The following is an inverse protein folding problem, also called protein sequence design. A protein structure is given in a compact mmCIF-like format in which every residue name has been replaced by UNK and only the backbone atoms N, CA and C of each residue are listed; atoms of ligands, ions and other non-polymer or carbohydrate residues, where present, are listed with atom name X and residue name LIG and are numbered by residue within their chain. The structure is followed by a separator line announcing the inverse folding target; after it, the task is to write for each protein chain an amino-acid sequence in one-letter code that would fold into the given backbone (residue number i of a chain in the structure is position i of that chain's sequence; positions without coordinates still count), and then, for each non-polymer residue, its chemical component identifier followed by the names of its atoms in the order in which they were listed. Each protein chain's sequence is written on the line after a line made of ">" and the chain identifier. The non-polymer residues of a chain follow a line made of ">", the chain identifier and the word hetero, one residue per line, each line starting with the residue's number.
data_IF_918609355352
#
_entry.id   IF_918609355352
#
_cell.length_a   1.000
_cell.length_b   1.000
_cell.length_c   1.000
_cell.angle_alpha   90.00
_cell.angle_beta   90.00
_cell.angle_gamma   90.00
#
_symmetry.space_group_name_H-M   'P 1'
#
loop_
_entity.id
_entity.type
_entity.pdbx_description
1 polymer ?
#
# COMPACT_ATOMS: atom_id res chain seq x y z
N UNK A 1 -30.18 29.82 17.66
CA UNK A 1 -29.66 28.62 18.67
C UNK A 1 -28.24 28.37 18.64
N UNK A 2 -27.42 28.75 19.63
CA UNK A 2 -26.35 28.73 20.01
C UNK A 2 -25.96 27.05 20.62
N UNK A 3 -25.18 27.05 19.63
CA UNK A 3 -24.76 25.13 19.71
C UNK A 3 -24.05 25.37 21.09
N UNK A 4 -24.39 24.77 21.79
CA UNK A 4 -23.02 24.51 23.07
C UNK A 4 -22.95 23.78 23.28
N UNK A 5 -21.12 23.26 23.08
CA UNK A 5 -20.31 21.71 22.15
C UNK A 5 -20.48 21.05 23.81
N UNK A 6 -21.43 20.18 24.16
CA UNK A 6 -21.14 18.97 24.33
C UNK A 6 -20.53 17.91 23.65
N UNK A 7 -19.33 17.64 24.68
CA UNK A 7 -18.25 16.71 24.00
C UNK A 7 -19.21 15.27 23.96
N UNK A 8 -20.43 15.44 22.96
CA UNK A 8 -20.66 13.78 22.83
C UNK A 8 -19.93 13.12 21.76
N UNK A 9 -18.99 12.51 23.03
CA UNK A 9 -18.01 11.13 22.38
C UNK A 9 -19.03 10.27 21.79
N UNK A 10 -19.22 10.26 20.00
CA UNK A 10 -19.94 9.20 19.71
C UNK A 10 -18.91 8.22 19.91
N UNK A 11 -19.46 7.18 20.62
CA UNK A 11 -18.97 5.89 20.73
C UNK A 11 -19.73 4.83 19.44
N UNK A 12 -19.10 5.41 18.65
CA UNK A 12 -19.05 3.98 17.07
C UNK A 12 -18.88 2.94 18.20
N UNK A 13 -19.33 1.78 18.36
CA UNK A 13 -18.99 0.56 18.40
C UNK A 13 -18.89 0.19 17.07
N UNK A 14 -16.97 0.33 16.92
CA UNK A 14 -16.53 0.51 15.49
C UNK A 14 -15.65 -0.80 15.55
N UNK A 15 -16.71 -2.15 15.70
CA UNK A 15 -16.31 -3.68 15.38
C UNK A 15 -15.35 -3.65 14.11
N UNK A 16 -15.57 -2.71 13.44
CA UNK A 16 -15.06 -2.13 11.48
C UNK A 16 -13.09 -2.54 12.22
N UNK A 17 -12.40 -3.01 11.16
CA UNK A 17 -11.00 -2.93 11.48
C UNK A 17 -10.52 -1.68 10.39
N UNK A 18 -9.62 -0.89 11.07
CA UNK A 18 -8.96 0.31 10.34
C UNK A 18 -7.96 -0.35 9.48
N UNK A 19 -7.78 0.13 8.12
CA UNK A 19 -6.16 0.06 7.33
C UNK A 19 -5.90 1.31 7.49
N UNK A 20 -4.69 1.46 7.82
CA UNK A 20 -3.97 3.03 6.92
C UNK A 20 -3.14 1.89 5.85
N UNK A 21 -3.51 2.57 4.76
CA UNK A 21 -2.38 2.04 3.10
C UNK A 21 -1.25 3.05 2.60
N UNK A 22 -0.69 2.93 2.32
CA UNK A 22 0.33 3.36 2.24
C UNK A 22 1.38 3.56 0.64
N UNK A 23 1.29 3.77 -0.26
CA UNK A 23 1.42 2.90 -2.01
C UNK A 23 1.48 4.78 -2.56
N UNK A 24 1.91 4.22 -3.94
CA UNK A 24 1.35 5.13 -4.67
C UNK A 24 0.11 5.06 -5.40
N UNK A 25 -1.00 5.99 -5.07
CA UNK A 25 -2.04 5.97 -5.62
C UNK A 25 -2.57 6.30 -7.35
N UNK A 26 -1.31 7.00 -7.48
CA UNK A 26 -0.83 7.71 -9.11
C UNK A 26 -2.04 9.00 -8.97
N UNK A 27 -1.89 9.60 -7.87
CA UNK A 27 -2.38 11.66 -7.80
C UNK A 27 -2.22 11.94 -9.24
N UNK A 28 -0.53 12.12 -9.46
CA UNK A 28 -0.77 13.06 -10.24
C UNK A 28 -1.01 12.52 -11.68
N UNK A 29 -1.37 11.61 -12.32
CA UNK A 29 -2.34 11.11 -13.06
C UNK A 29 -3.61 11.60 -13.62
N UNK A 30 -3.94 12.13 -13.12
CA UNK A 30 -5.38 12.59 -12.97
C UNK A 30 -6.55 11.90 -13.77
N UNK A 31 -6.54 10.87 -12.77
CA UNK A 31 -7.44 9.88 -12.70
C UNK A 31 -7.02 8.68 -13.75
N UNK A 32 -6.25 8.95 -14.77
CA UNK A 32 -5.73 7.54 -15.95
C UNK A 32 -5.44 6.60 -15.42
N UNK A 33 -5.12 6.24 -13.72
CA UNK A 33 -4.44 4.84 -13.42
C UNK A 33 -5.61 4.87 -12.46
N UNK A 34 -6.83 5.05 -12.37
CA UNK A 34 -7.54 4.50 -11.51
C UNK A 34 -7.26 3.09 -11.11
N UNK A 35 -7.32 2.17 -12.38
CA UNK A 35 -7.64 0.76 -12.27
C UNK A 35 -5.99 0.34 -11.46
N UNK A 36 -5.11 1.30 -10.87
CA UNK A 36 -3.94 0.47 -10.19
C UNK A 36 -4.20 -0.27 -9.12
N UNK A 37 -3.03 -1.26 -9.28
CA UNK A 37 -3.17 -2.20 -7.99
C UNK A 37 -3.92 -1.66 -6.36
N UNK A 38 -2.81 -0.78 -6.19
CA UNK A 38 -3.38 0.16 -5.04
C UNK A 38 -4.74 0.33 -4.44
N UNK A 39 -5.44 0.65 -5.80
CA UNK A 39 -6.40 1.68 -5.64
C UNK A 39 -7.92 -0.20 -5.76
N UNK A 40 -7.54 -1.12 -6.75
CA UNK A 40 -7.84 -2.62 -6.35
C UNK A 40 -7.52 -3.12 -5.06
N UNK A 41 -6.75 -3.19 -4.26
CA UNK A 41 -6.58 -3.61 -2.89
C UNK A 41 -7.34 -2.87 -1.89
N UNK A 42 -7.17 -1.27 -1.77
CA UNK A 42 -8.47 -0.62 -1.07
C UNK A 42 -9.56 -0.90 -1.50
N UNK A 43 -10.40 -0.67 -2.62
CA UNK A 43 -11.86 -1.57 -2.83
C UNK A 43 -11.85 -2.65 -2.06
N UNK A 44 -11.40 -3.75 -2.46
CA UNK A 44 -10.95 -4.63 -1.68
C UNK A 44 -11.12 -4.72 -0.21
N UNK A 45 -10.53 -3.90 0.09
CA UNK A 45 -10.51 -3.72 1.54
C UNK A 45 -11.92 -3.18 2.53
N UNK A 46 -12.48 -2.17 1.28
CA UNK A 46 -13.68 -1.57 1.90
C UNK A 46 -15.14 -2.39 1.64
N UNK A 47 -14.92 -3.18 0.32
CA UNK A 47 -16.05 -4.39 0.08
C UNK A 47 -16.13 -5.62 1.18
N UNK A 48 -14.86 -5.90 1.75
CA UNK A 48 -15.03 -6.70 3.39
C UNK A 48 -15.16 -5.82 4.71
N UNK A 49 -15.74 -4.50 4.60
CA UNK A 49 -16.06 -4.09 5.46
C UNK A 49 -14.75 -3.24 6.75
N UNK A 50 -13.71 -3.10 5.95
CA UNK A 50 -12.80 -2.53 6.75
C UNK A 50 -12.63 -0.88 6.22
N UNK A 51 -12.18 0.22 7.05
CA UNK A 51 -12.27 1.36 6.99
C UNK A 51 -11.06 1.85 6.70
N UNK A 52 -10.55 2.31 5.63
CA UNK A 52 -9.37 2.44 5.16
C UNK A 52 -9.36 3.98 4.78
N UNK A 53 -7.92 4.34 5.52
CA UNK A 53 -7.13 5.84 5.22
C UNK A 53 -6.28 5.62 4.32
N UNK A 54 -6.17 6.37 3.62
CA UNK A 54 -4.49 6.74 1.94
C UNK A 54 -3.15 7.43 2.66
N UNK A 55 -2.21 7.01 2.36
CA UNK A 55 -1.39 8.05 2.35
C UNK A 55 -0.45 8.09 0.75
N UNK A 56 -0.39 8.48 -0.37
CA UNK A 56 -0.08 8.60 -0.89
C UNK A 56 1.87 8.92 -1.43
N UNK A 57 2.36 7.92 -1.37
CA UNK A 57 3.93 8.66 -1.17
C UNK A 57 4.91 9.25 -1.83
N UNK A 58 4.34 9.02 -3.24
CA UNK A 58 5.35 10.11 -4.55
C UNK A 58 4.28 11.05 -4.51
N UNK A 59 3.24 11.39 -4.63
CA UNK A 59 2.63 12.56 -4.73
C UNK A 59 3.22 13.52 -3.22
N UNK A 60 3.52 13.02 -2.26
CA UNK A 60 3.23 13.51 -1.20
C UNK A 60 5.02 13.97 -1.11
N UNK A 61 5.95 13.10 -1.52
CA UNK A 61 7.08 13.44 -1.71
C UNK A 61 6.97 14.41 -2.89
N UNK A 62 6.60 14.29 -3.91
CA UNK A 62 6.85 15.36 -5.28
C UNK A 62 6.30 16.69 -4.67
N UNK A 63 5.24 17.21 -3.78
CA UNK A 63 4.65 17.96 -3.59
C UNK A 63 5.32 19.05 -2.31
N UNK A 64 6.03 18.19 -1.80
CA UNK A 64 6.88 18.63 -0.42
C UNK A 64 8.25 18.75 -0.51
N UNK A 65 8.68 19.13 -2.50
CA UNK A 65 10.14 19.16 -2.94
C UNK A 65 9.81 20.67 -2.95
N UNK A 66 10.73 21.30 -2.07
CA UNK A 66 10.92 22.98 -2.62
C UNK A 66 12.38 22.97 -2.68
N UNK A 67 12.91 24.02 -3.30
CA UNK A 67 14.20 24.25 -3.65
C UNK A 67 14.42 25.81 -2.42
N UNK A 68 13.39 26.26 -1.85
CA UNK A 68 13.89 27.16 -0.91
C UNK A 68 13.71 26.81 0.39
N UNK A 69 12.98 26.00 0.85
CA UNK A 69 13.21 24.93 1.97
C UNK A 69 14.26 23.86 2.59
N UNK A 70 15.07 23.94 3.14
CA UNK A 70 16.10 22.85 3.84
C UNK A 70 15.33 21.48 3.92
N UNK A 71 13.93 21.47 4.02
CA UNK A 71 13.31 20.27 4.87
C UNK A 71 13.19 19.32 4.10
N UNK A 72 14.26 18.05 4.73
CA UNK A 72 13.98 16.65 3.68
C UNK A 72 12.21 16.20 3.44
N UNK A 73 11.77 15.96 2.09
CA UNK A 73 10.58 15.41 2.52
C UNK A 73 10.15 13.85 2.70
N UNK A 74 11.09 13.12 2.96
CA UNK A 74 10.87 12.04 3.80
C UNK A 74 10.78 11.72 4.96
N UNK A 75 11.41 12.44 5.77
CA UNK A 75 11.31 13.30 7.43
C UNK A 75 9.61 13.83 7.49
N UNK A 76 9.16 14.81 6.87
CA UNK A 76 7.78 15.04 6.34
C UNK A 76 7.12 14.28 5.96
N UNK A 77 7.35 12.97 5.29
CA UNK A 77 6.18 12.07 4.83
C UNK A 77 6.25 11.21 6.23
N UNK A 78 7.22 10.64 6.58
CA UNK A 78 7.25 9.80 8.26
C UNK A 78 6.64 10.25 9.27
N UNK A 79 6.36 11.84 9.47
CA UNK A 79 5.72 12.72 10.46
C UNK A 79 4.39 12.42 10.03
N UNK A 80 4.15 12.96 8.69
CA UNK A 80 2.53 12.71 8.41
C UNK A 80 2.01 11.03 8.79
N UNK A 81 2.64 9.63 8.58
CA UNK A 81 2.61 8.94 8.94
C UNK A 81 2.17 8.46 10.44
N UNK A 82 3.09 8.92 11.14
CA UNK A 82 3.04 8.88 12.44
C UNK A 82 2.04 9.48 13.03
N UNK A 83 1.62 10.90 12.47
CA UNK A 83 0.31 11.45 12.86
C UNK A 83 -1.11 11.06 12.70
N UNK A 84 -1.19 9.85 11.71
CA UNK A 84 -1.96 9.17 10.85
C UNK A 84 -2.33 8.21 11.67
N UNK A 85 -1.21 7.40 12.44
CA UNK A 85 -1.08 5.98 12.99
C UNK A 85 -1.71 6.92 14.14
N UNK A 86 -1.40 7.71 14.94
CA UNK A 86 -1.89 8.28 16.04
C UNK A 86 -3.82 8.69 16.31
N UNK A 87 -4.11 9.36 15.15
CA UNK A 87 -5.54 9.47 15.22
C UNK A 87 -6.33 8.81 14.46
N UNK A 88 -5.96 7.94 13.64
CA UNK A 88 -6.72 6.82 13.11
C UNK A 88 -6.55 5.74 13.46
N UNK A 89 -5.19 5.62 14.40
CA UNK A 89 -5.85 4.41 14.97
C UNK A 89 -5.75 3.27 14.49
N UNK A 90 -4.96 2.52 13.24
CA UNK A 90 -5.17 1.48 12.31
C UNK A 90 -5.05 0.43 13.15
N UNK A 91 -5.20 -0.66 12.84
CA UNK A 91 -4.95 -2.10 13.40
C UNK A 91 -4.08 -2.67 12.34
N UNK A 92 -4.09 -2.40 11.13
CA UNK A 92 -3.33 -2.66 9.84
C UNK A 92 -2.32 -1.42 9.35
N UNK A 93 -1.13 -1.29 9.17
CA UNK A 93 -0.66 -0.87 8.44
C UNK A 93 -0.30 -1.44 7.04
N UNK A 94 -0.54 -1.08 6.11
CA UNK A 94 -0.31 -1.79 4.92
C UNK A 94 1.01 -0.89 3.82
N UNK A 95 1.74 -1.36 3.57
CA UNK A 95 2.67 -0.80 2.83
C UNK A 95 3.22 -1.13 1.60
N UNK A 96 3.14 -0.32 0.25
CA UNK A 96 2.68 -1.06 -0.95
C UNK A 96 4.43 -0.41 -1.81
N UNK A 97 4.87 -0.73 -2.18
CA UNK A 97 6.50 -0.52 -2.76
C UNK A 97 6.64 0.84 -2.87
N UNK A 98 6.49 0.84 -1.27
CA UNK A 98 7.43 2.31 -0.46
C UNK A 98 8.31 1.89 0.18
N UNK A 99 9.69 2.84 0.12
CA UNK A 99 11.06 2.58 0.85
C UNK A 99 11.48 3.34 1.60
N UNK A 100 10.59 4.71 1.27
CA UNK A 100 10.85 5.74 2.49
C UNK A 100 10.38 6.09 3.74
N UNK A 101 10.29 4.97 4.41
CA UNK A 101 9.84 4.49 5.88
C UNK A 101 10.71 4.03 6.84
N UNK A 102 10.70 5.20 7.81
CA UNK A 102 11.82 5.23 8.85
C UNK A 102 11.82 4.58 10.00
N UNK A 103 12.76 3.62 10.75
CA UNK A 103 12.53 2.80 11.56
C UNK A 103 11.14 3.61 12.95
N UNK A 104 11.29 4.72 13.01
CA UNK A 104 10.12 5.21 14.17
C UNK A 104 8.94 4.47 13.91
N UNK A 105 8.18 4.66 12.78
CA UNK A 105 6.98 4.43 12.11
C UNK A 105 6.94 2.93 12.39
N UNK A 106 7.99 1.99 12.11
CA UNK A 106 7.96 0.45 12.53
C UNK A 106 7.50 0.51 14.07
N UNK A 107 8.68 1.00 14.37
CA UNK A 107 8.81 1.02 16.32
C UNK A 107 7.48 0.97 16.75
N UNK A 108 6.89 2.74 16.20
CA UNK A 108 5.23 2.86 16.86
C UNK A 108 4.15 1.82 16.14
N UNK A 109 4.59 1.00 15.50
CA UNK A 109 3.19 0.19 15.11
C UNK A 109 3.83 -0.91 15.73
N UNK A 110 4.89 -1.54 16.13
CA UNK A 110 4.94 -2.31 16.86
C UNK A 110 4.67 -2.62 18.61
N UNK A 111 4.82 -1.20 19.16
CA UNK A 111 4.47 -0.92 20.58
C UNK A 111 3.02 -1.01 20.35
N UNK A 112 1.99 -0.57 19.61
CA UNK A 112 1.02 0.00 19.39
C UNK A 112 -0.04 -1.70 19.12
N UNK A 113 0.82 -2.40 18.76
CA UNK A 113 0.53 -3.71 18.18
C UNK A 113 -0.24 -3.79 16.88
N UNK A 114 0.09 -2.56 15.99
CA UNK A 114 -0.71 -2.69 14.73
C UNK A 114 -0.05 -4.00 13.70
N UNK A 115 -0.42 -4.51 12.61
CA UNK A 115 -0.34 -5.56 12.28
C UNK A 115 0.86 -4.70 10.98
N UNK A 116 1.83 -4.90 10.49
CA UNK A 116 2.56 -4.46 9.52
C UNK A 116 2.59 -5.79 8.34
N UNK A 117 1.71 -5.01 7.42
CA UNK A 117 1.75 -5.91 6.10
C UNK A 117 2.25 -4.91 4.97
N UNK A 118 3.37 -5.64 3.95
CA UNK A 118 3.52 -4.86 2.77
C UNK A 118 3.07 -5.63 1.45
N UNK A 119 2.80 -5.47 0.56
CA UNK A 119 2.57 -5.87 -0.77
C UNK A 119 3.41 -5.25 -1.78
N UNK A 120 4.01 -6.20 -2.66
CA UNK A 120 5.03 -6.34 -3.74
C UNK A 120 4.79 -6.88 -5.45
N UNK A 121 4.54 -6.42 -6.45
CA UNK A 121 3.54 -6.59 -7.67
C UNK A 121 4.69 -6.88 -8.48
N UNK A 122 6.23 -6.23 -8.57
CA UNK A 122 7.19 -6.69 -9.67
C UNK A 122 8.19 -7.74 -9.64
N UNK A 123 8.48 -8.67 -10.10
CA UNK A 123 9.57 -9.49 -9.63
C UNK A 123 10.45 -9.30 -8.24
N UNK A 124 10.43 -10.05 -7.64
CA UNK A 124 11.64 -10.13 -6.62
C UNK A 124 12.74 -10.61 -7.08
N UNK A 125 12.49 -11.57 -7.92
CA UNK A 125 14.22 -12.37 -8.93
C UNK A 125 15.22 -11.98 -7.94
N UNK A 126 16.37 -12.71 -7.82
CA UNK A 126 17.38 -11.67 -7.65
C UNK A 126 18.15 -11.45 -9.27
N UNK A 127 17.62 -11.46 -10.01
CA UNK A 127 18.03 -11.43 -11.41
C UNK A 127 17.22 -9.56 -11.98
N UNK A 128 16.32 -9.23 -11.90
CA UNK A 128 15.38 -8.74 -11.86
C UNK A 128 15.61 -7.52 -10.94
N UNK A 129 16.12 -7.75 -9.85
CA UNK A 129 15.33 -6.35 -8.93
C UNK A 129 16.81 -5.87 -8.93
N UNK A 130 17.44 -4.60 -9.07
CA UNK A 130 18.44 -4.01 -8.69
C UNK A 130 18.68 -3.88 -7.23
N UNK A 131 20.22 -3.90 -7.25
CA UNK A 131 20.81 -4.00 -5.84
C UNK A 131 20.04 -3.11 -4.61
N UNK A 132 19.72 -1.71 -5.34
CA UNK A 132 19.24 -0.95 -3.70
C UNK A 132 17.71 -1.03 -4.11
N UNK A 133 16.80 -1.60 -5.14
CA UNK A 133 15.70 -1.72 -5.07
C UNK A 133 15.79 -3.39 -4.11
N UNK A 134 16.21 -3.97 -3.79
CA UNK A 134 16.54 -5.21 -3.57
C UNK A 134 16.98 -4.91 -1.87
N UNK A 135 18.12 -4.68 -1.47
CA UNK A 135 18.68 -3.65 -0.39
C UNK A 135 17.51 -3.13 0.54
N UNK A 136 16.72 -2.37 -0.06
CA UNK A 136 14.91 -1.53 0.07
C UNK A 136 14.02 -2.67 0.61
N UNK A 137 13.86 -3.39 -0.26
CA UNK A 137 12.50 -4.55 0.35
C UNK A 137 13.12 -5.23 1.06
N UNK A 138 14.69 -5.80 1.26
CA UNK A 138 14.82 -6.86 2.42
C UNK A 138 14.93 -5.92 3.71
N UNK A 139 15.55 -4.61 3.57
CA UNK A 139 15.02 -3.93 4.93
C UNK A 139 14.21 -4.03 5.59
N UNK A 140 13.13 -3.63 4.75
CA UNK A 140 11.41 -3.47 5.13
C UNK A 140 10.77 -4.56 5.74
N UNK A 141 11.46 -6.34 5.01
CA UNK A 141 11.43 -7.38 5.75
C UNK A 141 11.32 -7.46 7.19
N UNK A 142 12.29 -6.68 7.74
CA UNK A 142 13.06 -7.00 8.78
C UNK A 142 11.37 -6.67 9.48
N UNK A 143 10.51 -5.90 9.39
CA UNK A 143 9.12 -5.27 10.10
C UNK A 143 8.55 -5.63 9.99
N UNK A 144 8.03 -6.46 8.68
CA UNK A 144 6.80 -6.56 8.61
C UNK A 144 6.47 -7.56 8.88
N UNK A 145 5.25 -7.87 9.20
CA UNK A 145 4.60 -9.44 9.80
C UNK A 145 4.19 -10.38 8.14
N UNK A 146 3.65 -9.63 7.11
CA UNK A 146 3.32 -10.39 6.01
C UNK A 146 3.79 -9.34 4.87
N UNK A 147 4.63 -9.92 3.85
CA UNK A 147 4.56 -9.27 2.58
C UNK A 147 4.14 -10.25 1.36
N UNK A 148 3.01 -10.01 0.81
CA UNK A 148 2.31 -10.51 -0.39
C UNK A 148 3.07 -9.47 -1.64
N UNK A 149 3.50 -11.02 -2.14
CA UNK A 149 4.37 -10.94 -3.53
C UNK A 149 3.56 -11.41 -4.43
N UNK A 150 3.59 -11.15 -6.03
CA UNK A 150 2.92 -11.82 -7.15
C UNK A 150 4.61 -12.98 -7.47
N UNK A 151 5.59 -12.60 -7.26
CA UNK A 151 6.31 -13.98 -7.34
C UNK A 151 6.22 -15.20 -6.61
N UNK A 152 6.46 -16.64 -7.40
CA UNK A 152 6.62 -17.58 -6.34
C UNK A 152 7.93 -17.07 -5.21
N UNK A 153 7.13 -17.30 -3.74
CA UNK A 153 7.79 -17.09 -2.65
C UNK A 153 9.17 -18.48 -2.53
N UNK A 154 9.05 -19.45 -3.03
CA UNK A 154 9.91 -20.49 -3.35
C UNK A 154 11.33 -20.27 -3.97
N UNK A 155 10.99 -18.81 -4.71
CA UNK A 155 12.72 -18.35 -4.80
C UNK A 155 13.72 -17.91 -4.11
N UNK A 156 12.97 -17.62 -2.33
CA UNK A 156 13.74 -17.12 -1.27
C UNK A 156 13.71 -18.39 -0.36
N UNK A 157 13.48 -19.60 -0.77
CA UNK A 157 13.20 -20.79 0.21
C UNK A 157 14.61 -20.66 1.03
N UNK A 158 15.47 -20.63 0.53
CA UNK A 158 16.69 -20.12 1.64
C UNK A 158 17.00 -19.20 2.31
N UNK A 159 15.65 -18.23 2.33
CA UNK A 159 15.93 -16.74 3.01
C UNK A 159 15.61 -16.77 4.15
N UNK A 160 16.05 -16.17 5.27
CA UNK A 160 15.24 -15.87 6.49
C UNK A 160 14.06 -15.51 6.94
N UNK A 161 13.72 -14.65 5.93
CA UNK A 161 12.37 -14.59 5.99
C UNK A 161 11.45 -14.84 4.98
N UNK A 162 11.35 -15.78 4.34
CA UNK A 162 10.72 -16.79 3.61
C UNK A 162 9.42 -17.30 4.44
N UNK A 163 9.23 -17.54 5.51
CA UNK A 163 8.30 -17.86 6.32
C UNK A 163 7.31 -16.40 6.50
N UNK A 164 7.54 -14.89 5.64
CA UNK A 164 7.15 -14.05 6.08
C UNK A 164 6.00 -13.42 4.42
N UNK A 165 6.32 -13.97 3.54
CA UNK A 165 6.47 -14.37 1.93
C UNK A 165 4.78 -14.71 2.13
N UNK A 166 4.13 -14.59 1.38
CA UNK A 166 3.28 -15.21 1.03
C UNK A 166 2.39 -14.62 -0.92
N UNK A 167 2.09 -15.58 -1.25
CA UNK A 167 1.70 -15.21 -2.55
C UNK A 167 0.19 -15.00 -2.93
N UNK A 168 0.46 -13.68 -3.64
CA UNK A 168 -1.03 -12.76 -4.01
C UNK A 168 -0.81 -12.82 -5.90
N UNK A 169 -2.35 -13.23 -6.16
CA UNK A 169 -2.52 -12.55 -7.55
C UNK A 169 -2.38 -11.57 -7.64
N UNK A 170 -2.49 -10.81 -9.13
CA UNK A 170 -3.07 -9.68 -9.38
C UNK A 170 -4.31 -9.32 -9.06
N UNK A 171 -4.80 -8.34 -8.18
CA UNK A 171 -6.56 -7.94 -7.68
C UNK A 171 -6.90 -8.11 -8.72
N UNK A 172 -8.11 -8.35 -8.56
CA UNK A 172 -9.27 -7.97 -9.89
C UNK A 172 -10.47 -7.39 -9.22
N UNK A 173 -11.03 -6.31 -9.61
CA UNK A 173 -12.24 -5.54 -9.36
C UNK A 173 -13.35 -5.67 -9.70
N UNK A 174 -14.21 -5.90 -9.99
CA UNK A 174 -15.18 -6.38 -10.54
C UNK A 174 -16.38 -4.82 -11.02
N UNK A 175 -15.65 -3.47 -10.33
CA UNK A 175 -15.66 -1.94 -10.38
C UNK A 175 -14.90 -1.78 -11.63
N UNK A 176 -13.65 -2.38 -11.70
CA UNK A 176 -12.69 -1.49 -12.62
C UNK A 176 -12.39 -2.51 -13.90
N UNK A 177 -12.72 -4.00 -13.61
CA UNK A 177 -12.05 -4.86 -14.09
C UNK A 177 -13.35 -5.31 -15.01
N UNK A 178 -14.36 -5.01 -16.00
CA UNK A 178 -15.46 -6.00 -16.15
C UNK A 178 -15.51 -6.31 -17.56
N UNK A 179 -14.25 -5.80 -18.40
CA UNK A 179 -14.02 -6.83 -19.48
C UNK A 179 -14.22 -7.78 -19.57
N UNK A 180 -15.34 -8.79 -19.94
CA UNK A 180 -15.66 -9.72 -19.84
C UNK A 180 -15.37 -10.55 -21.54
N UNK A 181 -14.22 -10.11 -21.75
CA UNK A 181 -14.27 -10.72 -23.28
C UNK A 181 -14.39 -12.22 -23.20
N UNK A 182 -13.84 -12.82 -22.33
CA UNK A 182 -14.31 -14.61 -22.77
C UNK A 182 -15.89 -14.94 -22.95
N UNK A 183 -17.16 -13.75 -22.66
CA UNK A 183 -18.01 -14.10 -23.30
C UNK A 183 -18.18 -13.44 -24.72
N UNK A 184 -17.19 -12.95 -25.91
CA UNK A 184 -17.73 -12.57 -26.76
C UNK A 184 -17.35 -13.96 -27.64
N UNK A 185 -17.82 -14.19 -29.04
CA UNK A 185 -18.08 -15.52 -29.30
C UNK A 185 -17.23 -14.81 -30.60
N UNK A 186 -16.88 -14.01 -30.78
CA UNK A 186 -15.94 -13.39 -31.86
C UNK A 186 -14.73 -12.76 -30.83
N UNK A 187 -13.58 -13.06 -30.76
CA UNK A 187 -12.45 -12.16 -30.74
C UNK A 187 -12.06 -11.41 -31.90
N UNK A 188 -11.32 -10.42 -31.95
CA UNK A 188 -11.13 -9.18 -32.78
C UNK A 188 -9.62 -10.23 -33.09
N UNK A 189 -8.72 -10.28 -32.02
CA UNK A 189 -7.43 -10.88 -31.68
C UNK A 189 -7.27 -12.15 -31.20
N UNK A 190 -6.67 -13.32 -31.87
CA UNK A 190 -6.27 -14.56 -30.44
C UNK A 190 -5.52 -13.90 -29.46
N UNK A 191 -4.13 -13.48 -29.46
CA UNK A 191 -3.17 -12.59 -28.41
C UNK A 191 -3.89 -11.19 -28.43
N UNK A 192 -3.33 -10.57 -27.54
CA UNK A 192 -2.93 -8.99 -27.18
C UNK A 192 -1.86 -8.76 -26.10
N UNK A 193 -1.19 -8.35 -26.63
CA UNK A 193 0.28 -7.95 -25.62
C UNK A 193 0.26 -6.35 -25.74
N UNK A 194 0.18 -6.11 -24.48
CA UNK A 194 0.72 -4.57 -24.05
C UNK A 194 2.26 -4.78 -23.11
N UNK A 195 3.22 -3.87 -23.50
CA UNK A 195 4.12 -3.68 -22.90
C UNK A 195 4.23 -2.04 -22.58
N UNK A 196 4.93 -1.78 -21.58
CA UNK A 196 5.12 -0.55 -21.30
C UNK A 196 6.71 -0.35 -21.09
N UNK A 197 7.52 0.89 -21.85
CA UNK A 197 8.45 0.65 -21.57
C UNK A 197 9.22 1.76 -20.54
#
# INVERSE_FOLDING_TARGET
>A
QTFTGGEKSFYFEDNKKRVLHIANFNESSDGRLYYSFSNKLNNGFIKNNYIVQTIGDRFFLKSNRSILQPFNPVNKLNEKILDTLKNFSPHILLIGHVFNINEKVFSYCIKNNIKICSWYIDSVSPEFLKDTTRNNFFRNLKFVDYCFITSSPSIFKNNKFYKKLKFIPNPVDEGIDNYKNFEKKILEYDVFVAISH
#
